data_IF_613738209534
#
_entry.id   IF_613738209534
#
_cell.length_a   1.000
_cell.length_b   1.000
_cell.length_c   1.000
_cell.angle_alpha   90.00
_cell.angle_beta   90.00
_cell.angle_gamma   90.00
#
_symmetry.space_group_name_H-M   'P 1'
#
loop_
_entity.id
_entity.type
_entity.pdbx_description
1 polymer ?
#
# COMPACT_ATOMS: atom_id res chain seq x y z
N UNK A 1 19.30 -12.38 -14.31
CA UNK A 1 18.56 -12.31 -12.81
C UNK A 1 19.24 -12.33 -12.01
N UNK A 2 19.09 -11.27 -10.82
CA UNK A 2 19.95 -11.02 -9.80
C UNK A 2 20.06 -11.86 -8.60
N UNK A 3 20.90 -12.51 -8.17
CA UNK A 3 20.56 -13.11 -6.90
C UNK A 3 19.88 -13.12 -5.93
N UNK A 4 19.56 -11.88 -5.67
CA UNK A 4 18.87 -11.14 -4.66
C UNK A 4 17.06 -11.36 -5.43
N UNK A 5 16.48 -11.46 -6.62
CA UNK A 5 15.56 -10.91 -7.49
C UNK A 5 14.93 -12.54 -6.87
N UNK A 6 15.47 -13.85 -7.09
CA UNK A 6 15.56 -14.88 -7.67
C UNK A 6 15.46 -15.20 -5.47
N UNK A 7 16.17 -14.58 -4.64
CA UNK A 7 15.59 -15.21 -3.37
C UNK A 7 14.34 -14.86 -3.06
N UNK A 8 14.52 -13.38 -3.22
CA UNK A 8 12.78 -12.08 -2.79
C UNK A 8 12.15 -13.80 -3.36
N UNK A 9 11.36 -14.05 -5.08
CA UNK A 9 10.91 -14.60 -5.19
C UNK A 9 10.68 -15.83 -4.64
N UNK A 10 11.53 -16.36 -4.33
CA UNK A 10 11.48 -17.48 -3.38
C UNK A 10 10.79 -17.97 -1.81
N UNK A 11 11.13 -16.50 -1.20
CA UNK A 11 10.34 -16.43 -0.20
C UNK A 11 8.93 -16.46 0.60
N UNK A 12 8.30 -16.01 -0.49
CA UNK A 12 6.74 -16.18 -0.40
C UNK A 12 6.57 -17.83 -0.73
N UNK A 13 6.64 -18.43 -1.69
CA UNK A 13 6.81 -19.98 -1.55
C UNK A 13 7.62 -21.06 -0.37
N UNK A 14 8.02 -20.29 0.04
CA UNK A 14 9.29 -20.90 1.33
C UNK A 14 7.88 -20.96 2.61
N UNK A 15 7.68 -19.30 2.71
CA UNK A 15 6.73 -19.21 3.88
C UNK A 15 5.39 -20.28 4.15
N UNK A 16 4.75 -20.24 2.64
CA UNK A 16 3.88 -21.56 2.48
C UNK A 16 3.79 -22.77 2.52
N UNK A 17 5.27 -22.97 2.26
CA UNK A 17 5.91 -24.62 2.77
C UNK A 17 5.90 -24.52 4.48
N UNK A 18 6.56 -23.87 4.63
CA UNK A 18 6.92 -23.79 6.02
C UNK A 18 5.61 -24.13 6.94
N UNK A 19 4.70 -23.09 6.52
CA UNK A 19 3.23 -23.28 7.36
C UNK A 19 2.59 -24.65 7.08
N UNK A 20 2.41 -24.75 5.90
CA UNK A 20 2.16 -26.11 5.63
C UNK A 20 1.95 -27.46 5.97
N UNK A 21 3.67 -27.20 5.97
CA UNK A 21 4.24 -28.31 6.90
C UNK A 21 4.80 -28.63 8.27
N UNK A 22 4.38 -27.40 8.58
CA UNK A 22 4.58 -27.83 10.46
C UNK A 22 3.23 -27.78 10.73
N UNK A 23 1.95 -27.16 10.19
CA UNK A 23 0.38 -27.62 10.41
C UNK A 23 0.35 -29.05 10.45
N UNK A 24 0.92 -30.04 9.19
CA UNK A 24 0.67 -31.59 8.86
C UNK A 24 1.37 -32.19 10.08
N UNK A 25 2.83 -31.45 10.12
CA UNK A 25 3.35 -32.59 11.17
C UNK A 25 2.59 -32.18 12.77
N UNK A 26 1.98 -30.81 13.44
CA UNK A 26 0.88 -30.52 14.20
C UNK A 26 -0.08 -31.65 14.16
N UNK A 27 -0.47 -32.05 13.38
CA UNK A 27 -2.07 -32.60 12.82
C UNK A 27 -3.05 -32.01 12.83
N UNK A 28 -2.93 -30.96 12.56
CA UNK A 28 -3.84 -29.89 12.21
C UNK A 28 -4.57 -30.27 10.94
N UNK A 29 -6.05 -29.86 10.69
CA UNK A 29 -7.15 -30.08 9.20
C UNK A 29 -6.14 -28.93 8.95
N UNK A 30 -5.03 -28.48 7.98
CA UNK A 30 -4.49 -27.33 6.70
C UNK A 30 -5.37 -27.07 5.96
N UNK A 31 -6.39 -27.99 5.90
CA UNK A 31 -7.03 -27.60 4.30
C UNK A 31 -8.63 -27.01 5.27
N UNK A 32 -8.94 -27.13 5.91
CA UNK A 32 -10.16 -26.81 6.95
C UNK A 32 -9.47 -25.38 7.12
N UNK A 33 -8.77 -25.23 7.65
CA UNK A 33 -8.30 -23.90 8.31
C UNK A 33 -7.48 -23.08 7.68
N UNK A 34 -7.11 -23.92 6.00
CA UNK A 34 -7.00 -22.94 4.94
C UNK A 34 -8.63 -22.18 4.39
N UNK A 35 -9.67 -23.10 4.62
CA UNK A 35 -10.86 -22.79 4.10
C UNK A 35 -11.75 -21.58 4.61
N UNK A 36 -11.28 -22.00 6.26
CA UNK A 36 -11.91 -21.34 6.90
C UNK A 36 -11.04 -19.22 6.87
N UNK A 37 -9.58 -19.56 6.82
CA UNK A 37 -8.41 -18.42 6.34
C UNK A 37 -9.51 -17.70 5.02
N UNK A 38 -9.99 -17.77 3.80
CA UNK A 38 -10.14 -17.88 2.93
C UNK A 38 -11.50 -17.52 2.88
N UNK A 39 -12.41 -17.30 3.94
CA UNK A 39 -13.15 -17.26 3.79
C UNK A 39 -13.37 -15.98 4.45
N UNK A 40 -12.63 -15.93 5.57
CA UNK A 40 -12.83 -14.64 6.23
C UNK A 40 -12.04 -13.50 5.52
N UNK A 41 -10.95 -13.59 4.65
CA UNK A 41 -10.36 -12.78 4.15
C UNK A 41 -11.69 -12.28 2.55
N UNK A 42 -12.25 -13.35 2.47
CA UNK A 42 -13.24 -12.81 1.25
C UNK A 42 -13.97 -11.53 2.02
N UNK A 43 -14.69 -12.08 3.18
CA UNK A 43 -15.44 -11.13 4.14
C UNK A 43 -15.12 -9.88 4.29
N UNK A 44 -13.58 -9.46 4.40
CA UNK A 44 -12.80 -8.59 4.56
C UNK A 44 -12.70 -7.79 3.09
N UNK A 45 -12.61 -8.36 2.19
CA UNK A 45 -12.46 -7.79 0.81
C UNK A 45 -13.89 -7.34 0.53
N UNK A 46 -14.65 -7.64 0.89
CA UNK A 46 -16.30 -7.09 0.77
C UNK A 46 -16.51 -6.06 1.58
N UNK A 47 -15.94 -6.16 2.71
CA UNK A 47 -16.05 -4.80 3.92
C UNK A 47 -15.31 -3.30 3.33
N UNK A 48 -14.25 -3.93 2.56
CA UNK A 48 -13.25 -2.75 2.40
C UNK A 48 -13.26 -2.69 1.05
N UNK A 49 -14.22 -2.82 0.30
CA UNK A 49 -14.17 -2.67 -1.50
C UNK A 49 -15.29 -1.23 -1.43
N UNK A 50 -16.26 -1.11 -0.53
CA UNK A 50 -17.25 0.45 -1.36
C UNK A 50 -15.73 1.70 -0.64
N UNK A 51 -15.36 1.19 0.35
CA UNK A 51 -14.51 2.43 0.56
C UNK A 51 -13.18 2.92 -0.81
N UNK A 52 -12.52 1.55 -0.81
CA UNK A 52 -11.53 1.60 -2.01
C UNK A 52 -12.52 2.04 -3.73
N UNK A 53 -13.48 1.67 -3.93
CA UNK A 53 -13.99 2.41 -5.31
C UNK A 53 -14.87 3.58 -4.71
N UNK A 54 -15.23 3.87 -3.56
CA UNK A 54 -15.25 5.44 -3.12
C UNK A 54 -14.37 6.59 -3.55
N UNK A 55 -12.72 6.36 -2.83
CA UNK A 55 -11.28 6.66 -3.08
C UNK A 55 -11.34 6.76 -4.53
N UNK A 56 -11.14 5.75 -5.61
CA UNK A 56 -10.58 5.95 -6.74
C UNK A 56 -12.12 6.70 -7.36
N UNK A 57 -13.10 6.99 -7.08
CA UNK A 57 -13.79 7.72 -7.90
C UNK A 57 -13.81 8.75 -7.46
N UNK A 58 -13.25 9.43 -5.97
CA UNK A 58 -12.72 10.98 -5.89
C UNK A 58 -11.58 10.97 -6.41
N UNK A 59 -9.91 10.45 -6.45
CA UNK A 59 -9.35 10.74 -6.89
C UNK A 59 -9.58 10.46 -8.35
N UNK A 60 -10.35 10.03 -8.84
CA UNK A 60 -10.40 9.95 -10.43
C UNK A 60 -11.15 11.58 -10.50
N UNK A 61 -11.89 12.33 -10.10
CA UNK A 61 -12.50 13.15 -10.31
C UNK A 61 -10.97 14.32 -9.97
N UNK A 62 -10.20 14.13 -8.51
CA UNK A 62 -9.54 15.29 -8.67
C UNK A 62 -8.51 15.19 -10.00
N UNK A 63 -8.13 13.64 -10.32
CA UNK A 63 -7.66 13.86 -11.85
C UNK A 63 -8.13 14.51 -12.83
N UNK A 64 -9.17 14.15 -13.02
CA UNK A 64 -10.02 15.06 -14.35
C UNK A 64 -10.24 16.51 -14.25
N UNK A 65 -10.25 17.27 -12.96
CA UNK A 65 -10.10 18.42 -12.55
C UNK A 65 -8.83 19.30 -12.94
N UNK A 66 -7.68 18.46 -13.44
CA UNK A 66 -6.08 19.07 -13.44
C UNK A 66 -5.56 19.18 -12.39
N UNK A 67 -6.65 19.00 -10.63
CA UNK A 67 -5.65 19.34 -9.52
C UNK A 67 -4.40 18.65 -9.23
N UNK A 68 -4.51 17.18 -9.51
CA UNK A 68 -3.40 16.45 -9.35
C UNK A 68 -2.29 16.93 -9.63
N UNK A 69 -2.09 17.13 -11.20
CA UNK A 69 -1.35 17.57 -12.52
C UNK A 69 -0.86 18.54 -12.18
N UNK A 70 -1.88 19.92 -11.70
CA UNK A 70 -1.25 21.35 -11.19
C UNK A 70 -0.49 20.85 -10.15
N UNK A 71 -0.55 20.70 -9.03
CA UNK A 71 0.29 20.12 -8.20
C UNK A 71 1.32 19.31 -7.95
N UNK A 72 1.27 18.69 -9.00
CA UNK A 72 3.06 17.63 -8.98
C UNK A 72 3.49 18.26 -9.87
N UNK A 73 2.90 19.16 -10.81
CA UNK A 73 4.06 20.47 -11.75
C UNK A 73 4.64 21.34 -10.72
N UNK A 74 3.47 21.96 -10.11
CA UNK A 74 4.10 22.91 -8.85
C UNK A 74 5.57 22.16 -7.81
N UNK A 75 5.29 20.79 -7.18
CA UNK A 75 6.34 20.11 -6.76
C UNK A 75 7.17 19.34 -6.90
N UNK A 76 6.91 19.38 -8.25
CA UNK A 76 7.61 18.33 -9.69
C UNK A 76 9.00 19.55 -9.61
N UNK A 77 9.19 20.24 -9.41
CA UNK A 77 10.17 21.45 -10.02
C UNK A 77 11.25 21.18 -8.54
N UNK A 78 10.69 21.02 -7.50
CA UNK A 78 11.43 20.70 -6.40
C UNK A 78 12.04 19.32 -6.12
N UNK A 79 11.38 18.25 -6.88
CA UNK A 79 11.30 17.13 -6.44
C UNK A 79 12.05 16.12 -7.37
N UNK A 80 11.80 16.72 -8.92
CA UNK A 80 12.53 16.21 -10.30
C UNK A 80 14.13 16.31 -10.12
N UNK A 81 14.98 17.11 -9.67
CA UNK A 81 15.84 17.43 -9.67
C UNK A 81 17.10 16.31 -8.53
N UNK A 82 16.14 15.55 -7.67
CA UNK A 82 16.28 14.57 -6.69
C UNK A 82 15.62 13.46 -7.23
N UNK A 83 15.41 13.10 -8.67
CA UNK A 83 15.05 12.16 -8.78
C UNK A 83 13.22 11.41 -8.57
N UNK A 84 13.00 12.41 -7.65
CA UNK A 84 11.70 11.64 -7.19
C UNK A 84 10.00 12.29 -8.46
N UNK A 85 9.60 11.74 -9.07
CA UNK A 85 8.92 12.28 -9.44
C UNK A 85 7.37 12.79 -8.87
N UNK A 86 7.17 14.39 -9.61
CA UNK A 86 6.23 15.24 -9.11
C UNK A 86 4.66 14.42 -9.24
N UNK A 87 4.58 13.75 -10.10
CA UNK A 87 3.07 12.75 -10.09
C UNK A 87 3.40 12.39 -8.60
N UNK A 88 4.06 11.97 -7.77
CA UNK A 88 3.38 11.26 -7.00
C UNK A 88 3.19 12.36 -5.30
N UNK A 89 3.69 13.47 -5.62
CA UNK A 89 3.83 14.26 -4.64
C UNK A 89 2.60 14.23 -4.07
N UNK A 90 1.19 14.26 -4.46
CA UNK A 90 0.01 14.52 -4.19
C UNK A 90 -0.24 13.26 -3.31
N UNK A 91 -0.01 11.82 -3.60
CA UNK A 91 -0.05 10.78 -2.92
C UNK A 91 0.82 11.01 -1.74
N UNK A 92 1.87 11.25 -1.83
CA UNK A 92 2.69 11.27 -0.72
C UNK A 92 2.54 12.58 0.82
N UNK A 93 1.67 13.29 0.05
CA UNK A 93 0.89 14.32 1.38
C UNK A 93 -0.09 13.65 1.73
N UNK A 94 -1.12 13.06 0.82
CA UNK A 94 -2.13 12.35 1.06
C UNK A 94 -1.74 11.37 2.21
N UNK A 95 -0.41 10.39 1.94
CA UNK A 95 -0.13 9.50 2.88
C UNK A 95 0.27 9.88 4.10
N UNK A 96 0.07 10.66 4.41
CA UNK A 96 0.90 11.24 5.68
C UNK A 96 -0.36 11.30 6.68
N UNK A 97 -1.68 11.77 6.24
CA UNK A 97 -3.06 11.71 6.73
C UNK A 97 -3.89 10.23 7.09
N UNK A 98 -3.71 9.22 5.93
CA UNK A 98 -4.57 8.32 5.27
C UNK A 98 -3.88 7.86 4.99
N UNK A 99 -3.35 6.63 5.17
CA UNK A 99 -3.27 5.42 4.23
C UNK A 99 -4.17 4.57 3.22
N UNK A 100 -5.30 4.43 3.50
CA UNK A 100 -6.81 4.03 2.82
C UNK A 100 -6.22 5.40 1.51
N UNK A 101 -6.59 6.32 1.62
CA UNK A 101 -6.86 7.23 0.72
C UNK A 101 -5.74 7.39 -0.18
N UNK A 102 -4.02 7.33 0.25
CA UNK A 102 -3.38 6.93 -0.60
C UNK A 102 -3.12 5.68 -1.17
N UNK A 103 -3.72 4.49 -0.68
CA UNK A 103 -3.87 3.10 -1.07
C UNK A 103 -4.44 3.43 -2.50
N UNK A 104 -5.90 4.12 -2.52
CA UNK A 104 -6.64 4.98 -3.59
C UNK A 104 -6.10 4.54 -4.43
N UNK A 105 -5.01 6.46 -4.56
CA UNK A 105 -4.22 7.04 -5.17
C UNK A 105 -3.15 6.17 -5.88
N UNK A 106 -2.41 5.41 -5.33
CA UNK A 106 -1.43 4.16 -5.82
C UNK A 106 -2.00 3.03 -6.62
N UNK A 107 -3.38 3.17 -6.71
CA UNK A 107 -4.17 1.73 -7.94
C UNK A 107 -4.27 2.62 -8.86
N UNK A 108 -4.67 3.86 -8.90
CA UNK A 108 -4.79 5.55 -9.53
C UNK A 108 -4.03 5.26 -10.57
N UNK A 109 -2.72 5.88 -9.71
CA UNK A 109 -1.31 5.60 -10.40
C UNK A 109 -0.59 4.43 -11.39
N UNK A 110 -1.06 3.13 -10.98
CA UNK A 110 -0.70 1.87 -11.02
C UNK A 110 -1.58 1.75 -12.65
N UNK A 111 -2.73 2.43 -12.65
CA UNK A 111 -3.71 2.25 -13.37
C UNK A 111 -3.10 2.57 -14.68
N UNK A 112 -2.75 3.91 -14.79
CA UNK A 112 -2.12 5.37 -15.79
C UNK A 112 -0.43 4.51 -15.82
N UNK A 113 0.21 4.28 -15.28
CA UNK A 113 1.36 4.47 -15.12
C UNK A 113 2.44 2.78 -15.52
N UNK A 114 1.61 2.14 -14.72
CA UNK A 114 1.47 0.90 -15.00
C UNK A 114 2.20 0.56 -13.93
N UNK A 115 2.34 -0.61 -13.04
CA UNK A 115 3.15 -1.25 -11.47
C UNK A 115 4.70 -1.16 -11.81
N UNK A 116 5.16 -1.74 -12.99
CA UNK A 116 6.36 -2.33 -13.68
C UNK A 116 7.26 -0.69 -13.33
N UNK A 117 6.68 0.21 -14.30
CA UNK A 117 7.34 1.74 -14.38
C UNK A 117 7.74 2.53 -13.51
N UNK A 118 8.70 3.34 -13.38
CA UNK A 118 9.75 3.59 -12.58
C UNK A 118 8.74 4.08 -11.80
N UNK A 119 7.77 5.50 -11.75
CA UNK A 119 6.88 6.10 -11.19
C UNK A 119 6.21 4.71 -10.54
N UNK A 120 5.42 3.50 -10.57
CA UNK A 120 5.44 2.55 -10.14
C UNK A 120 5.80 1.72 -9.02
N UNK A 121 6.77 1.14 -9.32
CA UNK A 121 8.75 0.93 -8.38
C UNK A 121 8.79 1.62 -7.20
N UNK A 122 8.89 3.56 -7.64
CA UNK A 122 8.67 4.29 -6.67
C UNK A 122 7.59 4.57 -5.72
N UNK A 123 6.54 4.53 -6.33
CA UNK A 123 5.23 4.69 -5.31
C UNK A 123 5.12 3.50 -4.23
N UNK A 124 5.37 2.21 -4.92
CA UNK A 124 5.74 0.64 -3.96
C UNK A 124 6.43 0.93 -3.25
N UNK A 125 7.70 1.20 -3.39
CA UNK A 125 8.79 1.51 -2.43
C UNK A 125 8.53 2.52 -1.19
N UNK A 126 7.82 3.78 -2.05
CA UNK A 126 7.26 4.59 -0.33
C UNK A 126 6.49 4.19 0.21
N UNK A 127 5.39 2.94 -0.69
CA UNK A 127 4.31 2.87 0.01
C UNK A 127 4.85 1.61 1.45
N UNK A 128 5.48 1.04 0.80
CA UNK A 128 5.82 -0.43 1.96
C UNK A 128 7.19 0.33 2.84
N UNK A 129 7.51 1.23 2.59
CA UNK A 129 8.96 1.82 3.54
C UNK A 129 8.43 3.07 4.45
N UNK A 130 7.03 3.49 4.17
CA UNK A 130 6.72 4.72 5.24
C UNK A 130 5.32 4.48 5.50
N UNK A 131 5.11 5.02 7.08
CA UNK A 131 4.15 5.03 7.63
C UNK A 131 3.05 6.12 7.37
N UNK A 132 1.73 6.27 7.70
CA UNK A 132 1.03 7.45 7.87
C UNK A 132 1.44 7.99 9.00
N UNK A 133 1.90 9.19 9.30
CA UNK A 133 2.75 9.49 10.44
C UNK A 133 1.82 10.33 11.33
N UNK A 134 0.58 11.00 10.95
CA UNK A 134 -0.36 11.23 11.96
C UNK A 134 -1.53 10.53 12.85
N UNK A 135 -1.51 8.77 11.87
CA UNK A 135 -2.34 8.05 12.89
C UNK A 135 -1.40 6.67 13.48
N UNK A 136 0.19 6.56 13.37
CA UNK A 136 0.90 6.25 13.69
C UNK A 136 1.11 6.84 14.96
N UNK A 137 1.55 8.19 14.98
CA UNK A 137 1.55 8.90 16.02
C UNK A 137 0.67 9.35 17.27
N UNK A 138 -0.80 9.10 16.68
CA UNK A 138 -1.69 9.02 17.56
C UNK A 138 -1.98 7.45 18.25
N UNK A 139 -1.91 6.60 17.52
CA UNK A 139 -1.92 5.20 18.28
C UNK A 139 -0.39 5.27 19.07
N UNK A 140 0.31 5.46 18.92
CA UNK A 140 1.50 5.63 19.82
C UNK A 140 1.26 6.33 21.06
N UNK A 141 0.96 7.57 21.12
CA UNK A 141 1.01 8.28 21.99
C UNK A 141 -0.81 7.81 23.01
N UNK A 142 -1.22 7.37 22.61
CA UNK A 142 -2.77 6.79 23.17
C UNK A 142 -2.02 5.56 23.72
N UNK A 143 -1.47 5.08 23.50
CA UNK A 143 -0.81 3.88 24.02
C UNK A 143 0.54 4.31 25.07
N UNK A 144 1.21 5.09 24.93
CA UNK A 144 1.92 5.27 25.94
C UNK A 144 1.46 6.27 26.94
N UNK A 145 0.16 7.17 26.47
CA UNK A 145 -0.67 7.63 27.42
C UNK A 145 -0.30 9.13 28.11
N UNK A 146 0.69 9.42 26.85
CA UNK A 146 0.69 10.85 26.09
C UNK A 146 0.03 11.90 26.42
N UNK A 147 -0.23 12.46 27.39
CA UNK A 147 -1.17 13.25 27.38
C UNK A 147 -1.00 15.29 26.96
N UNK A 148 0.61 15.19 27.34
CA UNK A 148 0.97 16.84 26.94
C UNK A 148 2.08 16.41 25.80
N UNK A 149 2.18 17.18 24.92
CA UNK A 149 2.97 17.68 24.17
C UNK A 149 3.69 18.72 24.30
#
# INVERSE_FOLDING_TARGET
>A
MSIIVTVSSMIIPAIMLFIVGYGMIKRKNVYDDFVNGAKDGFTTVIKVMPTLIGLMVAVGVLRESGFMTDLGNALGKFTDPIGFPGQLMPVTIVKIFSSSAATGMVLDIFKEYGPDSYTGNVVSLMMSSTETVFYTMSVYFMAAKVTKT
#
